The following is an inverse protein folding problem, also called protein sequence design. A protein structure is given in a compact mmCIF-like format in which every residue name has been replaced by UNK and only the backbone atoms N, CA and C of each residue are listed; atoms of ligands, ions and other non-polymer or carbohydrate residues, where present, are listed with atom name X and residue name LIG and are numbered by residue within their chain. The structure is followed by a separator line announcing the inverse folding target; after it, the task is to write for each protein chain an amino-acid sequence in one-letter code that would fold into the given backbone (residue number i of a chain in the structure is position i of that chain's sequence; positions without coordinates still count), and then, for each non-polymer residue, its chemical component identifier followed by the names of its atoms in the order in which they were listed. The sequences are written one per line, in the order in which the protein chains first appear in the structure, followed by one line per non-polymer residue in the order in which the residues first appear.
data_IF_074879608640
#
_entry.id   IF_074879608640
#
_cell.length_a   1.000
_cell.length_b   1.000
_cell.length_c   1.000
_cell.angle_alpha   90.00
_cell.angle_beta   90.00
_cell.angle_gamma   90.00
#
_symmetry.space_group_name_H-M   'P 1'
#
loop_
_entity.id
_entity.type
_entity.pdbx_description
1 polymer ?
#
# COMPACT_ATOMS: atom_id res chain seq x y z
N UNK A 1 -18.27 -28.64 22.31
CA UNK A 1 -17.01 -28.49 21.79
C UNK A 1 -16.91 -29.11 20.49
N UNK A 2 -17.21 -28.23 18.89
CA UNK A 2 -17.02 -28.33 18.05
C UNK A 2 -15.92 -29.53 17.51
N UNK A 3 -16.20 -30.30 16.81
CA UNK A 3 -15.52 -31.43 16.19
C UNK A 3 -14.45 -30.55 15.27
N UNK A 4 -13.20 -31.05 15.67
CA UNK A 4 -12.10 -30.85 14.69
C UNK A 4 -12.03 -31.28 13.58
N UNK A 5 -13.09 -32.13 13.03
CA UNK A 5 -13.24 -32.57 11.66
C UNK A 5 -14.27 -32.31 10.41
N UNK A 6 -15.09 -31.83 10.74
CA UNK A 6 -15.98 -31.84 9.62
C UNK A 6 -15.28 -31.27 8.55
N UNK A 7 -15.89 -31.72 7.32
CA UNK A 7 -15.35 -31.27 5.81
C UNK A 7 -15.95 -29.93 6.09
N UNK A 8 -14.82 -28.90 5.01
CA UNK A 8 -14.91 -27.67 4.86
C UNK A 8 -16.15 -27.26 3.87
N UNK A 9 -17.69 -26.67 4.20
CA UNK A 9 -17.85 -26.68 3.14
C UNK A 9 -17.42 -25.27 2.34
N UNK A 10 -16.98 -25.77 0.94
CA UNK A 10 -16.38 -24.57 0.38
C UNK A 10 -17.06 -22.84 0.57
N UNK A 11 -18.64 -23.11 0.30
CA UNK A 11 -19.33 -21.84 0.06
C UNK A 11 -19.51 -20.99 1.69
N UNK A 12 -19.35 -21.89 3.07
CA UNK A 12 -19.09 -20.94 3.96
C UNK A 12 -17.61 -20.58 4.42
N UNK A 13 -17.01 -21.24 3.81
CA UNK A 13 -15.12 -20.90 3.93
C UNK A 13 -15.28 -19.49 3.03
N UNK A 14 -15.43 -19.54 1.55
CA UNK A 14 -15.15 -18.32 0.78
C UNK A 14 -16.19 -17.21 1.08
N UNK A 15 -17.08 -17.28 2.01
CA UNK A 15 -18.03 -16.28 2.40
C UNK A 15 -17.60 -15.66 3.79
N UNK A 16 -17.06 -16.73 4.04
CA UNK A 16 -16.75 -16.18 5.56
C UNK A 16 -15.32 -15.29 4.57
N UNK A 17 -14.59 -15.86 3.91
CA UNK A 17 -13.11 -15.42 3.70
C UNK A 17 -14.02 -14.09 3.22
N UNK A 18 -14.37 -13.73 2.33
CA UNK A 18 -14.79 -12.67 1.41
C UNK A 18 -15.26 -11.57 2.63
N UNK A 19 -15.97 -12.00 3.55
CA UNK A 19 -16.36 -10.69 4.77
C UNK A 19 -15.53 -10.38 5.38
N UNK A 20 -13.88 -11.46 5.75
CA UNK A 20 -12.81 -10.95 6.47
C UNK A 20 -12.07 -10.25 5.34
N UNK A 21 -11.95 -10.84 4.16
CA UNK A 21 -11.25 -9.59 3.39
C UNK A 21 -11.94 -7.96 3.32
N UNK A 22 -12.94 -8.25 3.37
CA UNK A 22 -13.33 -7.06 3.27
C UNK A 22 -13.46 -6.12 4.79
N UNK A 23 -13.52 -6.71 5.73
CA UNK A 23 -13.20 -6.00 7.48
C UNK A 23 -11.63 -5.42 7.09
N UNK A 24 -11.12 -6.53 6.79
CA UNK A 24 -9.37 -6.26 6.43
C UNK A 24 -9.17 -5.11 5.60
N UNK A 25 -9.65 -4.74 4.91
CA UNK A 25 -9.81 -3.69 3.85
C UNK A 25 -10.07 -2.51 4.49
N UNK A 26 -11.48 -2.48 5.03
CA UNK A 26 -11.84 -0.92 5.89
C UNK A 26 -11.02 -0.67 6.88
N UNK A 27 -10.60 -1.71 7.51
CA UNK A 27 -9.30 -1.50 8.44
C UNK A 27 -7.82 -0.75 8.08
N UNK A 28 -7.70 -1.18 6.85
CA UNK A 28 -6.16 -1.07 6.73
C UNK A 28 -6.59 0.71 5.86
N UNK A 29 -7.90 0.88 5.16
CA UNK A 29 -8.20 2.08 4.48
C UNK A 29 -8.23 3.44 5.71
N UNK A 30 -9.09 2.94 6.65
CA UNK A 30 -8.55 3.68 7.81
C UNK A 30 -7.47 4.03 8.73
N UNK A 31 -6.80 3.29 8.86
CA UNK A 31 -5.32 3.12 9.27
C UNK A 31 -4.26 3.97 8.27
N UNK A 32 -4.69 4.25 6.91
CA UNK A 32 -4.36 4.82 5.99
C UNK A 32 -4.43 6.09 6.03
N UNK A 33 -5.96 6.83 6.56
CA UNK A 33 -6.48 8.05 6.53
C UNK A 33 -5.76 8.98 8.05
N UNK A 34 -5.94 7.33 9.29
CA UNK A 34 -5.36 8.46 10.29
C UNK A 34 -3.68 8.50 10.60
N UNK A 35 -3.37 8.03 9.60
CA UNK A 35 -1.42 8.15 9.59
C UNK A 35 -1.26 9.14 8.73
N UNK A 36 -2.25 9.79 7.63
CA UNK A 36 -2.08 10.87 6.88
C UNK A 36 -2.29 12.00 7.34
N UNK A 37 -3.78 12.51 8.58
CA UNK A 37 -3.76 13.65 9.13
C UNK A 37 -2.91 13.53 10.38
N UNK A 38 -2.26 12.40 11.00
CA UNK A 38 -1.96 12.72 12.65
C UNK A 38 -0.01 12.65 12.11
N UNK A 39 0.51 12.31 10.75
CA UNK A 39 1.91 12.29 10.74
C UNK A 39 2.50 13.41 9.90
N UNK A 40 3.34 14.52 10.73
CA UNK A 40 4.20 15.16 9.89
C UNK A 40 4.60 14.84 8.89
N UNK A 41 5.37 15.54 7.61
CA UNK A 41 5.73 15.03 6.89
C UNK A 41 7.25 14.67 6.80
N UNK A 42 7.94 15.09 7.73
CA UNK A 42 9.39 13.85 7.91
C UNK A 42 9.04 13.40 8.83
N UNK A 43 8.22 12.83 9.40
CA UNK A 43 7.86 11.31 10.56
C UNK A 43 6.81 10.54 9.53
N UNK A 44 6.63 11.08 8.01
CA UNK A 44 6.25 10.75 7.32
C UNK A 44 7.06 9.52 6.13
N UNK A 45 7.87 10.17 6.26
CA UNK A 45 9.26 10.58 5.39
C UNK A 45 9.95 9.33 6.19
N UNK A 46 10.09 9.28 7.45
CA UNK A 46 11.29 8.63 8.67
C UNK A 46 10.61 7.44 8.84
N UNK A 47 9.15 7.36 8.31
CA UNK A 47 8.71 6.40 7.97
C UNK A 47 8.79 5.12 7.25
N UNK A 48 9.70 5.91 6.28
CA UNK A 48 10.03 4.82 4.88
C UNK A 48 8.64 4.33 4.08
N UNK A 49 7.26 4.77 4.51
CA UNK A 49 6.21 4.17 3.87
C UNK A 49 5.55 5.59 2.94
N UNK A 50 6.25 7.00 3.17
CA UNK A 50 6.16 7.42 1.69
C UNK A 50 7.43 8.52 1.72
N UNK A 51 7.04 8.87 0.24
CA UNK A 51 8.31 9.89 -0.53
C UNK A 51 8.28 11.12 -0.81
N UNK A 52 8.53 12.31 -0.10
CA UNK A 52 8.12 13.58 -0.47
C UNK A 52 9.19 14.27 -0.90
N UNK A 53 8.50 15.75 -1.78
CA UNK A 53 9.43 16.48 -2.42
C UNK A 53 10.20 15.53 -3.52
N UNK A 54 8.49 14.84 -4.44
CA UNK A 54 9.73 13.57 -5.89
C UNK A 54 9.37 15.24 -6.79
N UNK A 55 9.94 14.55 -8.10
CA UNK A 55 9.72 15.32 -9.41
C UNK A 55 9.61 14.54 -10.10
N UNK A 56 9.33 14.35 -11.25
CA UNK A 56 9.40 14.02 -12.33
C UNK A 56 10.28 13.64 -13.40
N UNK A 57 10.96 13.06 -13.50
CA UNK A 57 11.87 13.27 -14.69
C UNK A 57 12.19 12.40 -15.93
N UNK A 58 11.09 11.60 -16.21
CA UNK A 58 10.58 10.86 -17.45
C UNK A 58 9.14 10.45 -17.41
N UNK A 59 8.90 10.25 -18.54
CA UNK A 59 7.24 9.53 -18.49
C UNK A 59 7.40 8.80 -19.79
N UNK A 60 6.59 8.17 -19.84
CA UNK A 60 6.67 6.86 -21.49
C UNK A 60 4.64 6.71 -21.12
N UNK A 61 4.58 6.53 -21.91
CA UNK A 61 3.18 5.92 -22.74
C UNK A 61 3.23 4.32 -22.92
N UNK A 62 2.82 3.39 -21.87
CA UNK A 62 3.05 1.95 -22.16
C UNK A 62 1.41 1.45 -21.12
N UNK A 63 2.47 -0.26 -21.02
CA UNK A 63 1.90 -0.62 -20.28
C UNK A 63 0.31 -0.90 -20.42
N UNK A 64 -0.08 -1.53 -21.10
CA UNK A 64 -1.74 -1.45 -21.26
C UNK A 64 -2.75 -0.13 -21.07
N UNK A 65 -2.04 0.94 -21.80
CA UNK A 65 -2.64 2.61 -21.60
C UNK A 65 -2.91 3.14 -20.15
N UNK A 66 -1.28 3.12 -19.52
CA UNK A 66 -0.85 3.87 -18.18
C UNK A 66 0.10 4.65 -18.59
N UNK A 67 0.40 5.19 -17.69
CA UNK A 67 1.57 6.44 -17.78
C UNK A 67 2.80 5.80 -16.90
N UNK A 68 3.91 5.39 -17.31
CA UNK A 68 5.21 5.04 -16.27
C UNK A 68 5.91 6.54 -16.53
N UNK A 69 5.89 6.59 -15.08
CA UNK A 69 6.52 7.78 -14.35
C UNK A 69 7.51 7.47 -13.56
N UNK A 70 9.08 8.22 -14.03
CA UNK A 70 10.10 8.16 -13.19
C UNK A 70 10.05 9.72 -12.01
N UNK A 71 10.02 9.44 -11.14
CA UNK A 71 10.51 10.26 -9.64
C UNK A 71 12.09 10.19 -9.45
N UNK A 72 12.50 11.35 -9.10
CA UNK A 72 13.68 11.75 -8.15
C UNK A 72 13.08 12.98 -7.29
N UNK A 73 14.03 12.89 -5.77
CA UNK A 73 13.97 13.64 -4.82
C UNK A 73 14.25 15.34 -5.93
N UNK A 74 13.86 16.45 -5.25
CA UNK A 74 14.06 17.62 -5.61
C UNK A 74 15.85 17.97 -5.91
N UNK A 75 16.26 17.62 -4.59
CA UNK A 75 17.38 18.38 -3.97
C UNK A 75 18.52 17.17 -3.65
N UNK A 76 18.35 15.93 -4.02
CA UNK A 76 19.36 15.08 -3.56
C UNK A 76 18.46 13.81 -5.13
N UNK A 77 19.02 13.97 -6.18
CA UNK A 77 18.56 13.46 -6.86
C UNK A 77 19.04 11.53 -7.06
N UNK A 78 19.96 12.22 -6.72
CA UNK A 78 21.10 10.22 -6.89
C UNK A 78 20.67 9.90 -5.56
N UNK A 79 20.02 10.38 -4.66
CA UNK A 79 19.54 9.20 -3.57
C UNK A 79 18.14 9.74 -2.52
N UNK A 80 17.28 8.42 -2.91
CA UNK A 80 16.21 8.15 -1.88
C UNK A 80 16.68 8.05 -0.25
N UNK A 81 15.97 8.47 0.51
CA UNK A 81 15.94 8.63 2.00
C UNK A 81 15.54 6.49 2.11
N UNK A 82 15.62 6.64 3.23
CA UNK A 82 15.52 4.69 3.43
C UNK A 82 14.14 4.43 3.22
N UNK A 83 13.61 3.80 2.77
CA UNK A 83 12.23 3.06 2.55
C UNK A 83 11.96 1.60 2.66
N UNK A 84 10.72 1.61 2.67
CA UNK A 84 10.08 0.18 2.51
C UNK A 84 9.54 0.05 0.93
N UNK A 85 9.12 0.65 0.01
CA UNK A 85 8.88 0.59 -1.16
C UNK A 85 9.11 -0.36 -2.16
N UNK A 86 8.66 -1.86 -2.25
CA UNK A 86 9.11 -2.44 -3.67
C UNK A 86 8.45 -2.36 -4.43
N UNK A 87 8.60 -3.06 -5.55
CA UNK A 87 8.18 -3.21 -6.91
C UNK A 87 6.82 -4.14 -6.44
N UNK A 88 5.28 -3.86 -7.33
CA UNK A 88 4.08 -4.19 -6.97
C UNK A 88 3.04 -3.82 -7.39
#
# INVERSE_FOLDING_TARGET
MASRNSPLNPGVHFDNFRSWLKLEGEAEQQRMESRRNRLTPAEAERSGSTLLNMVVTSHTTGLGGRYLLTLQKRHAPERLPWHRFRVG
#
